data_IF_168200647928
#
_entry.id   IF_168200647928
#
_cell.length_a   1.000
_cell.length_b   1.000
_cell.length_c   1.000
_cell.angle_alpha   90.00
_cell.angle_beta   90.00
_cell.angle_gamma   90.00
#
_symmetry.space_group_name_H-M   'P 1'
#
loop_
_entity.id
_entity.type
_entity.pdbx_description
1 polymer ?
#
# COMPACT_ATOMS: atom_id res chain seq x y z
N UNK A 1 40.02 -39.50 -2.86
CA UNK A 1 40.01 -37.92 -3.30
C UNK A 1 37.92 -37.95 -2.56
N UNK A 2 37.95 -36.63 -1.46
CA UNK A 2 36.59 -37.40 -1.08
C UNK A 2 35.91 -36.06 -1.46
N UNK A 3 34.73 -36.22 -2.39
CA UNK A 3 34.18 -35.00 -2.80
C UNK A 3 33.40 -33.93 -1.63
N UNK A 4 33.58 -32.87 -1.95
CA UNK A 4 33.31 -31.28 -1.60
C UNK A 4 31.69 -31.30 -1.72
N UNK A 5 31.01 -31.88 -0.76
CA UNK A 5 29.35 -31.84 -0.38
C UNK A 5 29.36 -30.34 -0.25
N UNK A 6 29.23 -29.62 -1.25
CA UNK A 6 28.77 -27.94 -0.72
C UNK A 6 27.07 -27.98 0.05
N UNK A 7 27.02 -28.00 0.87
CA UNK A 7 26.17 -28.01 1.70
C UNK A 7 25.78 -26.64 1.76
N UNK A 8 25.25 -26.07 1.03
CA UNK A 8 24.06 -25.19 0.37
C UNK A 8 22.90 -24.71 1.13
N UNK A 9 23.40 -23.80 2.43
CA UNK A 9 22.23 -23.53 3.63
C UNK A 9 21.72 -22.32 2.64
N UNK A 10 20.29 -22.95 2.28
CA UNK A 10 19.69 -21.70 1.88
C UNK A 10 19.55 -20.46 1.99
N UNK A 11 20.14 -19.58 2.86
CA UNK A 11 20.23 -18.19 3.66
C UNK A 11 18.57 -18.10 3.82
N UNK A 12 18.60 -17.07 5.19
CA UNK A 12 17.68 -16.51 5.48
C UNK A 12 16.57 -15.62 4.54
N UNK A 13 17.08 -15.19 3.70
CA UNK A 13 17.01 -14.52 2.55
C UNK A 13 15.76 -15.49 1.40
N UNK A 14 16.59 -16.30 1.20
CA UNK A 14 15.56 -17.51 0.29
C UNK A 14 14.54 -18.42 1.28
N UNK A 15 14.54 -18.15 2.39
CA UNK A 15 13.27 -18.70 3.04
C UNK A 15 12.28 -17.19 3.21
N UNK A 16 13.05 -16.11 3.76
CA UNK A 16 11.78 -15.03 3.38
C UNK A 16 11.38 -14.50 1.83
N UNK A 17 12.12 -14.75 0.88
CA UNK A 17 11.47 -14.85 -0.55
C UNK A 17 10.55 -15.62 -0.71
N UNK A 18 10.84 -16.79 -0.44
CA UNK A 18 9.57 -18.21 -0.29
C UNK A 18 8.39 -17.81 0.41
N UNK A 19 8.24 -17.23 1.78
CA UNK A 19 7.18 -16.57 2.39
C UNK A 19 6.52 -15.50 1.99
N UNK A 20 7.37 -14.90 1.41
CA UNK A 20 6.70 -13.50 0.85
C UNK A 20 6.04 -13.78 -0.78
N UNK A 21 6.41 -14.95 -1.21
CA UNK A 21 6.28 -15.16 -2.46
C UNK A 21 4.79 -16.35 -1.90
N UNK A 22 4.69 -17.49 -1.12
CA UNK A 22 3.52 -18.00 -0.69
C UNK A 22 2.67 -17.30 -0.02
N UNK A 23 2.90 -15.95 0.66
CA UNK A 23 1.89 -15.30 1.11
C UNK A 23 1.37 -14.74 -0.08
N UNK A 24 1.62 -14.21 -1.08
CA UNK A 24 1.11 -12.92 -2.32
C UNK A 24 0.77 -14.29 -3.37
N UNK A 25 1.14 -15.60 -3.38
CA UNK A 25 0.49 -16.68 -3.64
C UNK A 25 -1.36 -17.28 -3.46
N UNK A 26 -1.20 -17.24 -1.64
CA UNK A 26 -2.42 -17.04 -0.84
C UNK A 26 -3.21 -16.18 -1.57
N UNK A 27 -2.68 -14.56 -1.57
CA UNK A 27 -3.81 -13.84 -1.73
C UNK A 27 -3.90 -13.80 -2.98
N UNK A 28 -3.48 -14.77 -4.24
CA UNK A 28 -4.21 -14.85 -5.67
C UNK A 28 -4.87 -15.77 -5.90
N UNK A 29 -4.80 -16.86 -5.02
CA UNK A 29 -5.78 -17.79 -4.86
C UNK A 29 -7.16 -17.88 -4.17
N UNK A 30 -7.20 -16.88 -3.09
CA UNK A 30 -8.75 -16.39 -2.39
C UNK A 30 -8.77 -15.04 -3.05
N UNK A 31 -8.81 -14.90 -4.42
CA UNK A 31 -9.47 -13.71 -5.53
C UNK A 31 -10.68 -14.64 -6.09
N UNK A 32 -11.50 -13.84 -5.72
CA UNK A 32 -12.80 -14.10 -6.26
C UNK A 32 -12.59 -13.65 -7.90
N UNK A 33 -13.11 -14.51 -9.01
CA UNK A 33 -13.57 -14.05 -10.77
C UNK A 33 -13.38 -12.37 -10.87
N UNK A 34 -15.11 -12.16 -9.76
CA UNK A 34 -15.54 -10.78 -9.29
C UNK A 34 -13.98 -9.87 -9.24
N UNK A 35 -13.14 -10.16 -8.28
CA UNK A 35 -11.95 -9.36 -7.83
C UNK A 35 -11.18 -9.03 -8.70
N UNK A 36 -10.49 -10.14 -9.69
CA UNK A 36 -9.68 -10.21 -10.88
C UNK A 36 -10.80 -9.12 -12.03
N UNK A 37 -11.52 -9.50 -12.30
CA UNK A 37 -12.21 -8.53 -13.13
C UNK A 37 -12.05 -7.01 -12.84
N UNK A 38 -12.65 -6.81 -11.39
CA UNK A 38 -12.40 -5.80 -10.72
C UNK A 38 -11.55 -4.90 -11.04
N UNK A 39 -9.92 -5.58 -10.63
CA UNK A 39 -8.78 -5.24 -11.17
C UNK A 39 -8.45 -4.77 -12.27
N UNK A 40 -9.01 -5.50 -13.57
CA UNK A 40 -9.01 -5.16 -14.44
C UNK A 40 -9.15 -4.15 -14.90
N UNK A 41 -10.60 -3.57 -14.66
CA UNK A 41 -11.68 -2.60 -15.07
C UNK A 41 -11.01 -1.44 -14.60
N UNK A 42 -10.48 -1.84 -13.07
CA UNK A 42 -9.92 -0.58 -12.19
C UNK A 42 -8.82 -0.32 -12.46
N UNK A 43 -7.54 -0.89 -13.15
CA UNK A 43 -6.48 -0.53 -13.82
C UNK A 43 -6.67 -0.29 -15.10
N UNK A 44 -7.45 -0.35 -15.80
CA UNK A 44 -8.04 0.25 -17.14
C UNK A 44 -8.73 1.97 -17.33
N UNK A 45 -9.52 1.80 -16.24
CA UNK A 45 -10.19 3.19 -15.91
C UNK A 45 -8.82 4.34 -15.44
N UNK A 46 -8.10 3.52 -14.61
CA UNK A 46 -6.93 5.02 -14.45
C UNK A 46 -6.14 4.89 -15.79
N UNK A 47 -6.89 4.85 -17.03
CA UNK A 47 -5.13 4.66 -17.78
C UNK A 47 -5.69 5.94 -18.53
N UNK A 48 -4.81 6.44 -19.53
CA UNK A 48 -5.24 7.57 -20.47
C UNK A 48 -5.99 7.17 -21.69
N UNK A 49 -5.74 6.23 -22.15
CA UNK A 49 -6.36 5.24 -22.79
C UNK A 49 -8.12 5.12 -22.76
N UNK A 50 -8.43 4.92 -21.42
CA UNK A 50 -9.84 4.74 -21.44
C UNK A 50 -10.53 6.20 -21.71
N UNK A 51 -9.81 7.63 -21.38
CA UNK A 51 -9.69 8.30 -21.60
C UNK A 51 -10.20 8.92 -22.97
N UNK A 52 -9.31 8.69 -23.78
CA UNK A 52 -9.57 8.97 -25.34
C UNK A 52 -10.26 8.09 -26.16
N UNK A 53 -10.58 6.44 -25.11
CA UNK A 53 -11.77 6.12 -25.99
C UNK A 53 -13.20 6.53 -25.47
N UNK A 54 -13.43 7.15 -24.39
CA UNK A 54 -14.88 7.92 -24.68
C UNK A 54 -14.59 9.17 -25.52
N UNK A 55 -13.49 10.28 -25.89
CA UNK A 55 -13.93 11.13 -26.31
C UNK A 55 -14.21 10.87 -27.79
N UNK A 56 -13.48 9.87 -28.19
CA UNK A 56 -13.58 9.37 -29.57
C UNK A 56 -14.96 8.58 -29.84
N UNK A 57 -15.19 7.77 -28.49
CA UNK A 57 -16.84 7.09 -28.81
C UNK A 57 -17.89 8.36 -28.59
N UNK A 58 -17.82 9.75 -27.89
CA UNK A 58 -19.02 10.55 -27.70
C UNK A 58 -18.76 11.19 -29.24
N UNK A 59 -17.22 11.46 -30.04
CA UNK A 59 -17.73 12.28 -30.56
C UNK A 59 -18.57 11.45 -31.98
N UNK A 60 -17.95 9.98 -32.19
CA UNK A 60 -18.80 9.38 -33.22
C UNK A 60 -20.04 9.75 -32.93
N UNK A 61 -20.96 9.45 -31.63
CA UNK A 61 -22.28 9.62 -31.00
C UNK A 61 -22.85 10.72 -32.08
N UNK A 62 -22.19 12.04 -31.79
CA UNK A 62 -22.15 13.36 -31.93
C UNK A 62 -22.24 13.35 -33.63
N UNK A 63 -21.57 13.04 -34.67
CA UNK A 63 -21.30 12.55 -35.89
C UNK A 63 -22.54 11.57 -36.37
N UNK A 64 -22.99 10.84 -35.59
CA UNK A 64 -24.22 10.01 -35.86
C UNK A 64 -25.28 10.61 -36.27
N UNK A 65 -25.71 11.02 -34.80
CA UNK A 65 -27.05 11.77 -34.64
C UNK A 65 -26.93 13.45 -35.29
N UNK A 66 -25.73 14.25 -35.44
CA UNK A 66 -25.80 15.41 -36.24
C UNK A 66 -26.11 15.27 -37.45
N UNK A 67 -26.42 14.22 -38.39
CA UNK A 67 -26.35 13.75 -39.63
C UNK A 67 -25.41 14.28 -40.77
N UNK A 68 -24.27 14.44 -40.56
CA UNK A 68 -22.98 14.88 -41.16
C UNK A 68 -22.97 13.56 -42.01
N UNK A 69 -23.03 12.46 -41.83
CA UNK A 69 -21.96 11.51 -41.76
C UNK A 69 -22.57 10.47 -42.62
N UNK A 70 -24.48 10.33 -42.58
CA UNK A 70 -25.02 8.98 -42.86
C UNK A 70 -26.48 9.69 -42.79
N UNK A 71 -27.28 9.43 -44.07
CA UNK A 71 -28.86 9.61 -44.03
C UNK A 71 -29.38 8.39 -43.53
N UNK A 72 -28.87 8.57 -41.91
CA UNK A 72 -29.37 7.36 -40.77
C UNK A 72 -30.67 8.47 -39.86
N UNK A 73 -31.84 7.47 -39.84
CA UNK A 73 -32.56 8.38 -38.74
C UNK A 73 -32.24 8.60 -37.69
N UNK A 74 -32.52 10.13 -36.90
CA UNK A 74 -32.00 10.97 -35.99
C UNK A 74 -31.91 9.55 -34.55
N UNK A 75 -30.71 9.01 -34.21
CA UNK A 75 -31.48 7.92 -33.13
C UNK A 75 -31.70 8.38 -31.97
N UNK A 76 -30.64 9.53 -31.43
CA UNK A 76 -30.91 10.07 -30.15
C UNK A 76 -30.70 12.06 -30.97
N UNK A 77 -31.79 12.95 -31.08
CA UNK A 77 -32.21 13.90 -31.00
C UNK A 77 -31.63 14.63 -29.96
N UNK A 78 -30.94 16.02 -30.09
CA UNK A 78 -30.46 16.92 -29.11
C UNK A 78 -32.14 17.09 -28.42
N UNK A 79 -31.88 16.87 -26.55
CA UNK A 79 -30.30 16.88 -25.98
C UNK A 79 -29.42 15.57 -25.23
N UNK A 80 -29.79 14.75 -26.15
CA UNK A 80 -29.11 13.25 -26.46
C UNK A 80 -29.66 12.42 -25.12
N UNK A 81 -30.66 12.45 -24.43
CA UNK A 81 -31.05 11.84 -23.21
C UNK A 81 -30.73 10.47 -23.43
N UNK A 82 -30.42 9.52 -24.39
CA UNK A 82 -29.90 8.50 -24.15
C UNK A 82 -28.83 7.96 -23.51
N UNK A 83 -27.52 9.05 -24.62
CA UNK A 83 -25.98 9.20 -24.02
C UNK A 83 -26.40 9.39 -22.57
N UNK A 84 -26.71 10.35 -22.05
CA UNK A 84 -26.82 10.83 -21.35
C UNK A 84 -27.28 9.87 -20.16
N UNK A 85 -28.13 9.00 -20.14
CA UNK A 85 -28.64 7.60 -18.78
C UNK A 85 -27.54 6.40 -19.62
N UNK A 86 -26.60 6.41 -20.68
CA UNK A 86 -25.43 5.48 -20.41
C UNK A 86 -24.90 5.58 -20.06
N UNK A 87 -24.30 7.21 -20.27
CA UNK A 87 -22.92 7.61 -19.45
C UNK A 87 -22.78 7.42 -17.80
N UNK A 88 -24.37 8.06 -17.65
CA UNK A 88 -24.64 8.21 -16.46
C UNK A 88 -24.78 6.89 -14.91
N UNK A 89 -25.05 5.77 -15.85
CA UNK A 89 -24.87 4.43 -15.19
C UNK A 89 -23.55 4.00 -15.55
N UNK A 90 -22.59 4.34 -16.97
CA UNK A 90 -21.51 3.94 -16.56
C UNK A 90 -20.79 4.54 -15.34
N UNK A 91 -20.55 5.78 -15.05
CA UNK A 91 -19.91 6.33 -14.25
C UNK A 91 -20.12 5.97 -12.38
N UNK A 92 -21.57 5.69 -12.63
CA UNK A 92 -21.65 4.93 -10.78
C UNK A 92 -21.19 3.32 -11.08
N UNK A 93 -21.17 2.98 -12.08
CA UNK A 93 -20.33 1.61 -11.72
C UNK A 93 -18.63 1.78 -12.05
N UNK A 94 -18.17 2.67 -12.81
CA UNK A 94 -16.89 2.88 -12.32
C UNK A 94 -16.00 3.54 -11.37
N UNK A 95 -17.66 4.34 -10.65
CA UNK A 95 -17.11 5.18 -9.07
C UNK A 95 -16.83 3.80 -8.34
N UNK A 96 -17.70 2.83 -8.11
CA UNK A 96 -18.01 1.74 -7.44
C UNK A 96 -16.88 0.98 -7.73
N UNK A 97 -16.22 0.47 -8.40
CA UNK A 97 -15.03 -0.15 -9.08
C UNK A 97 -14.23 0.40 -8.61
N UNK A 98 -13.70 1.89 -8.87
CA UNK A 98 -12.37 2.73 -8.56
C UNK A 98 -12.33 3.28 -6.52
N UNK A 99 -13.96 3.33 -5.84
CA UNK A 99 -13.84 3.02 -4.70
C UNK A 99 -13.24 1.76 -3.97
N UNK A 100 -13.79 1.07 -4.45
CA UNK A 100 -13.42 -1.12 -3.93
C UNK A 100 -11.81 -1.00 -4.31
N UNK A 101 -11.34 -0.35 -5.58
CA UNK A 101 -9.98 -0.26 -5.51
C UNK A 101 -9.56 0.24 -4.83
N UNK A 102 -9.96 1.86 -4.42
CA UNK A 102 -9.38 2.90 -3.31
C UNK A 102 -9.22 2.31 -2.08
N UNK A 103 -10.41 1.26 -1.33
CA UNK A 103 -10.31 0.82 -0.05
C UNK A 103 -9.44 -0.24 0.04
N UNK A 104 -9.33 -1.33 -0.86
CA UNK A 104 -8.05 -2.27 -0.60
C UNK A 104 -6.59 -1.60 -0.80
N UNK A 105 -6.35 -0.64 -1.28
CA UNK A 105 -5.24 -0.30 -1.68
C UNK A 105 -4.73 0.35 -0.32
N UNK A 106 -6.13 1.40 0.82
CA UNK A 106 -5.98 1.93 1.89
C UNK A 106 -5.83 0.89 2.93
N UNK A 107 -6.46 -0.56 2.84
CA UNK A 107 -5.88 -1.21 3.93
C UNK A 107 -4.58 -1.81 3.75
N UNK A 108 -3.80 -1.84 2.14
CA UNK A 108 -2.95 -2.24 2.41
C UNK A 108 -1.40 -0.92 2.88
N UNK A 109 -2.46 0.11 2.59
CA UNK A 109 -1.40 0.72 3.60
C UNK A 109 -1.11 0.84 4.58
N UNK A 110 -2.06 0.91 5.50
CA UNK A 110 -2.72 0.78 7.02
C UNK A 110 -1.53 -0.48 7.07
N UNK A 111 -1.88 -1.59 6.84
CA UNK A 111 -0.86 -2.99 6.86
C UNK A 111 0.95 -2.44 6.69
N UNK A 112 0.89 -1.97 5.96
CA UNK A 112 2.33 -1.49 5.59
C UNK A 112 3.07 -0.36 6.89
N UNK A 113 1.99 0.66 6.82
CA UNK A 113 2.19 1.57 8.18
C UNK A 113 2.61 0.75 9.67
N UNK A 114 1.62 -0.09 9.99
CA UNK A 114 1.94 -0.87 10.67
C UNK A 114 3.10 -1.78 11.28
N UNK A 115 3.73 -2.16 9.78
CA UNK A 115 4.81 -3.18 9.84
C UNK A 115 6.17 -1.78 10.19
N UNK A 116 6.00 -0.50 9.63
CA UNK A 116 6.92 0.34 9.38
C UNK A 116 7.31 0.86 10.82
N UNK A 117 6.17 1.25 11.44
CA UNK A 117 5.71 1.64 12.61
C UNK A 117 6.92 0.03 13.71
N UNK A 118 6.24 -1.20 13.75
CA UNK A 118 6.97 -2.14 14.17
C UNK A 118 8.43 -2.24 14.30
N UNK A 119 8.82 -1.64 12.67
CA UNK A 119 10.58 -1.84 12.12
C UNK A 119 11.31 -0.81 12.69
N UNK A 120 10.84 0.20 12.89
CA UNK A 120 11.13 1.45 13.41
C UNK A 120 11.00 1.47 15.27
N UNK A 121 10.18 1.06 15.22
CA UNK A 121 10.23 0.29 17.51
C UNK A 121 11.51 -0.78 17.27
N UNK A 122 11.60 -1.55 16.98
CA UNK A 122 12.61 -2.52 16.95
C UNK A 122 13.90 -1.93 16.59
N UNK A 123 14.18 -1.04 15.44
CA UNK A 123 15.57 -0.62 15.33
C UNK A 123 15.83 0.88 16.33
N UNK A 124 14.99 1.40 16.88
CA UNK A 124 15.24 1.88 18.16
C UNK A 124 15.61 1.67 19.37
N UNK A 125 15.00 0.11 19.70
CA UNK A 125 15.40 -0.52 20.80
C UNK A 125 17.46 -1.35 20.41
N UNK A 126 17.22 -1.70 19.29
CA UNK A 126 18.10 -2.20 19.15
C UNK A 126 19.52 -0.84 18.68
N UNK A 127 19.47 0.25 18.87
CA UNK A 127 19.81 1.49 18.96
C UNK A 127 20.28 1.55 20.66
N UNK A 128 19.46 2.02 21.34
CA UNK A 128 19.07 1.71 22.65
C UNK A 128 20.32 0.92 23.33
N UNK A 129 20.27 -0.65 22.85
CA UNK A 129 21.19 -1.44 23.29
C UNK A 129 22.56 -0.81 22.82
N UNK A 130 22.61 -1.18 21.72
CA UNK A 130 24.08 -0.59 21.47
C UNK A 130 24.42 1.16 21.82
N UNK A 131 23.66 2.02 22.39
CA UNK A 131 24.07 3.26 23.53
C UNK A 131 24.73 2.39 24.74
N UNK A 132 23.97 1.74 25.09
CA UNK A 132 24.26 0.87 26.21
C UNK A 132 25.70 0.35 26.19
N UNK A 133 25.80 -0.71 25.58
CA UNK A 133 26.88 -1.07 25.05
C UNK A 133 27.97 -0.29 24.98
N UNK A 134 28.22 0.44 24.44
CA UNK A 134 29.56 2.01 24.36
C UNK A 134 29.26 2.14 25.28
N UNK A 135 28.57 2.84 26.22
CA UNK A 135 28.51 3.10 27.56
C UNK A 135 30.07 2.10 28.01
N UNK A 136 29.26 1.03 28.36
CA UNK A 136 29.83 0.03 29.36
C UNK A 136 31.40 -0.12 28.92
N UNK A 137 31.94 0.02 27.34
CA UNK A 137 32.92 0.02 26.97
C UNK A 137 33.64 1.42 27.66
N UNK A 138 33.17 2.48 26.89
CA UNK A 138 33.73 3.91 27.40
C UNK A 138 34.42 3.61 28.79
N UNK A 139 32.89 3.35 29.87
CA UNK A 139 33.38 3.62 31.47
C UNK A 139 33.92 2.58 31.54
N UNK A 140 34.55 1.39 31.00
CA UNK A 140 35.68 0.07 31.42
C UNK A 140 36.94 0.80 30.67
N UNK A 141 37.11 1.77 29.71
CA UNK A 141 38.44 2.12 28.88
C UNK A 141 39.10 3.29 29.66
N UNK A 142 37.67 3.55 30.56
CA UNK A 142 38.20 4.89 31.79
C UNK A 142 38.16 6.70 30.61
N UNK A 143 37.12 6.37 29.60
CA UNK A 143 37.09 7.49 29.25
C UNK A 143 35.97 8.24 29.38
N UNK A 144 36.13 8.44 30.82
CA UNK A 144 35.25 9.51 31.60
C UNK A 144 34.36 10.48 31.17
N UNK A 145 34.36 11.17 30.15
CA UNK A 145 34.05 12.31 29.75
C UNK A 145 32.70 12.36 28.79
N UNK A 146 32.29 11.18 28.15
CA UNK A 146 30.74 11.04 27.98
C UNK A 146 29.81 10.64 28.96
N UNK A 147 29.85 10.87 30.26
CA UNK A 147 29.12 10.68 31.10
C UNK A 147 28.25 12.09 31.64
N UNK A 148 29.02 13.12 31.01
CA UNK A 148 28.63 14.60 31.04
C UNK A 148 27.48 14.88 30.03
N UNK A 149 27.43 14.08 28.62
CA UNK A 149 26.63 14.27 27.80
C UNK A 149 25.25 13.89 27.95
N UNK A 150 24.57 15.34 28.71
CA UNK A 150 22.49 14.82 29.42
C UNK A 150 22.22 14.43 28.46
N UNK A 151 22.19 14.43 27.03
CA UNK A 151 21.52 14.29 25.76
C UNK A 151 21.97 12.99 25.37
N UNK A 152 22.85 12.37 25.47
CA UNK A 152 22.88 11.32 25.12
C UNK A 152 22.55 10.39 26.76
N UNK A 153 22.46 10.60 27.90
CA UNK A 153 21.91 10.13 29.33
C UNK A 153 20.68 10.04 28.73
N UNK A 154 19.71 10.99 28.35
CA UNK A 154 18.17 11.30 27.94
C UNK A 154 18.25 9.88 27.05
N UNK A 155 18.74 10.12 26.00
CA UNK A 155 18.70 8.96 25.27
C UNK A 155 18.73 7.35 25.26
N UNK A 156 19.38 7.20 26.07
CA UNK A 156 19.65 5.64 26.52
C UNK A 156 18.66 5.32 27.94
N UNK A 157 17.78 6.24 28.84
CA UNK A 157 16.94 6.22 29.70
C UNK A 157 15.65 6.60 29.19
N UNK A 158 14.98 7.38 27.96
CA UNK A 158 13.40 7.96 27.80
C UNK A 158 13.21 6.91 26.82
N UNK A 159 13.76 5.80 26.31
CA UNK A 159 13.34 4.99 25.64
C UNK A 159 13.09 3.70 25.92
N UNK A 160 12.27 3.40 26.88
CA UNK A 160 11.54 1.77 26.53
C UNK A 160 10.66 2.35 25.51
N UNK A 161 10.61 2.00 24.18
CA UNK A 161 9.87 1.16 23.30
C UNK A 161 8.77 1.12 23.55
N UNK A 162 8.78 0.07 24.08
CA UNK A 162 7.39 -0.68 25.06
C UNK A 162 6.52 0.33 25.73
N UNK A 163 7.07 1.17 26.77
CA UNK A 163 6.60 2.43 27.70
C UNK A 163 6.00 3.49 26.97
N UNK A 164 6.57 3.84 25.69
CA UNK A 164 6.05 4.44 25.14
C UNK A 164 4.73 4.63 23.96
N UNK A 165 5.11 3.04 23.79
CA UNK A 165 3.74 2.56 23.07
C UNK A 165 2.98 1.92 23.70
N UNK A 166 2.93 1.97 25.31
CA UNK A 166 2.04 1.51 25.78
C UNK A 166 1.15 2.67 25.99
N UNK A 167 2.19 4.10 26.88
CA UNK A 167 0.76 5.10 26.63
C UNK A 167 0.56 6.00 25.64
N UNK A 168 1.15 6.00 24.49
CA UNK A 168 0.50 5.79 23.44
C UNK A 168 -0.89 4.84 23.33
N UNK A 169 -0.88 3.72 23.27
CA UNK A 169 -1.98 2.80 23.23
C UNK A 169 -3.15 3.17 24.24
N UNK A 170 -2.88 3.89 25.70
CA UNK A 170 -3.57 4.25 26.86
C UNK A 170 -4.06 5.86 26.25
N UNK A 171 -3.64 6.55 25.83
CA UNK A 171 -3.78 7.98 25.39
C UNK A 171 -4.55 8.07 24.20
N UNK A 172 -4.42 7.14 23.34
CA UNK A 172 -5.14 6.63 21.70
C UNK A 172 -6.42 6.62 22.19
N UNK A 173 -7.73 7.15 21.36
CA UNK A 173 -8.83 6.97 21.88
C UNK A 173 -9.41 5.55 21.36
N UNK A 174 -9.53 4.79 21.85
CA UNK A 174 -10.12 3.82 21.48
C UNK A 174 -11.19 3.97 20.10
N UNK A 175 -10.68 3.12 19.29
CA UNK A 175 -11.69 3.45 17.43
C UNK A 175 -13.04 2.70 17.82
N UNK A 176 -14.28 3.79 17.65
CA UNK A 176 -15.58 3.25 17.90
C UNK A 176 -15.41 2.01 16.67
N UNK A 177 -15.97 0.75 17.46
CA UNK A 177 -16.12 -0.59 16.67
C UNK A 177 -17.20 0.10 15.60
N UNK A 178 -17.18 0.22 14.24
CA UNK A 178 -17.68 -0.29 12.87
C UNK A 178 -18.66 -0.94 12.90
#
# INVERSE_FOLDING_TARGET
MPQSQSTRIAGPAERNIETVASLEQKFLDERTWLDRVADAIAGFSGSIYFVLLHIVALTIWFLVNTGHCFRLPKFDPYPFILLAMVVSVEAVVLSTFVLMKQNRMAKRAEQREHLTLQIDLLAEEEITKILQLQRLICERLGIADLSQDSALQELSETTSVQTLAQELRQKLPKEPAA
#
